data_IF_204785543789
#
_entry.id   IF_204785543789
#
_cell.length_a   1.000
_cell.length_b   1.000
_cell.length_c   1.000
_cell.angle_alpha   90.00
_cell.angle_beta   90.00
_cell.angle_gamma   90.00
#
_symmetry.space_group_name_H-M   'P 1'
#
loop_
_entity.id
_entity.type
_entity.pdbx_description
1 polymer ?
#
# COMPACT_ATOMS: atom_id res chain seq x y z
N UNK A 1 24.71 -13.36 4.22
CA UNK A 1 23.48 -12.22 4.15
C UNK A 1 21.89 -13.05 3.97
N UNK A 2 21.03 -12.86 4.61
CA UNK A 2 19.54 -13.56 4.82
C UNK A 2 18.51 -13.16 3.73
N UNK A 3 18.55 -14.10 2.76
CA UNK A 3 17.99 -13.63 1.81
C UNK A 3 16.40 -14.24 2.18
N UNK A 4 15.53 -13.08 2.02
CA UNK A 4 14.17 -13.82 2.45
C UNK A 4 13.32 -13.84 1.41
N UNK A 5 12.99 -15.10 0.45
CA UNK A 5 11.99 -15.01 -0.28
C UNK A 5 10.77 -14.89 -0.18
N UNK A 6 10.47 -14.13 -0.72
CA UNK A 6 8.49 -13.54 -0.54
C UNK A 6 7.59 -14.39 -1.28
N UNK A 7 6.51 -15.38 -0.86
CA UNK A 7 5.95 -15.92 -1.00
C UNK A 7 4.62 -14.68 -2.08
N UNK A 8 4.82 -14.54 -3.89
CA UNK A 8 3.94 -13.66 -4.01
C UNK A 8 2.36 -14.47 -4.17
N UNK A 9 1.40 -13.81 -3.98
CA UNK A 9 -0.18 -14.23 -4.11
C UNK A 9 0.04 -14.66 -5.78
N UNK A 10 -0.29 -16.08 -5.82
CA UNK A 10 -0.53 -16.15 -7.47
C UNK A 10 -2.32 -16.27 -7.82
N UNK A 11 -3.07 -15.83 -7.11
CA UNK A 11 -4.35 -15.69 -7.81
C UNK A 11 -4.62 -13.65 -7.03
N UNK A 12 -5.57 -13.33 -7.80
CA UNK A 12 -6.42 -12.47 -7.52
C UNK A 12 -7.73 -12.20 -6.29
N UNK A 13 -8.20 -13.14 -5.87
CA UNK A 13 -8.80 -13.12 -4.48
C UNK A 13 -7.69 -12.93 -3.46
N UNK A 14 -6.71 -13.84 -3.32
CA UNK A 14 -5.31 -13.75 -2.70
C UNK A 14 -4.82 -12.38 -2.73
N UNK A 15 -4.59 -11.86 -3.46
CA UNK A 15 -4.14 -10.33 -3.71
C UNK A 15 -4.68 -9.22 -2.97
N UNK A 16 -5.67 -9.77 -3.59
CA UNK A 16 -6.98 -8.38 -2.66
C UNK A 16 -7.19 -8.62 -1.17
N UNK A 17 -6.74 -9.69 -0.90
CA UNK A 17 -7.23 -9.88 0.67
C UNK A 17 -6.18 -9.57 1.69
N UNK A 18 -4.64 -9.51 1.04
CA UNK A 18 -3.39 -9.20 1.41
C UNK A 18 -3.04 -7.96 1.32
N UNK A 19 -3.72 -7.39 0.41
CA UNK A 19 -3.49 -5.83 0.51
C UNK A 19 -4.43 -5.14 1.36
N UNK A 20 -5.29 -5.90 1.10
CA UNK A 20 -6.35 -5.11 2.12
C UNK A 20 -5.82 -4.72 3.27
N UNK A 21 -4.90 -6.26 4.04
CA UNK A 21 -4.61 -5.95 5.35
C UNK A 21 -3.87 -5.20 5.67
N UNK A 22 -2.50 -4.93 4.66
CA UNK A 22 -1.69 -3.81 4.39
C UNK A 22 -2.36 -2.49 4.13
N UNK A 23 -3.36 -2.07 3.90
CA UNK A 23 -3.41 -1.05 3.59
C UNK A 23 -4.49 -0.22 4.44
N UNK A 24 -5.44 -1.17 4.80
CA UNK A 24 -6.17 -0.76 6.50
C UNK A 24 -5.34 -0.78 7.72
N UNK A 25 -3.98 -1.95 7.35
CA UNK A 25 -3.06 -1.62 8.33
C UNK A 25 -2.09 -0.03 8.41
N UNK A 26 -1.77 -0.12 7.42
CA UNK A 26 -0.88 1.31 7.41
C UNK A 26 -1.77 2.46 7.33
N UNK A 27 -3.44 2.50 6.56
CA UNK A 27 -4.14 3.39 6.56
C UNK A 27 -4.57 4.00 8.59
N UNK A 28 -4.72 3.19 9.62
CA UNK A 28 -5.34 2.99 10.87
C UNK A 28 -3.74 3.41 11.82
N UNK A 29 -2.35 3.12 10.92
CA UNK A 29 -1.41 3.31 11.97
C UNK A 29 -0.74 4.34 11.44
N UNK A 30 -1.02 5.18 10.13
CA UNK A 30 -1.08 6.23 10.15
C UNK A 30 -1.95 7.55 10.95
N UNK A 31 -2.84 7.28 10.45
CA UNK A 31 -4.17 7.60 11.69
C UNK A 31 -3.37 8.01 12.93
N UNK A 32 -3.11 6.80 13.28
CA UNK A 32 -3.33 6.95 14.81
C UNK A 32 -1.84 7.67 15.00
N UNK A 33 -0.34 7.70 14.79
CA UNK A 33 0.69 8.42 14.53
C UNK A 33 0.46 10.09 14.43
N UNK A 34 -0.41 10.41 13.11
CA UNK A 34 -0.93 11.58 12.87
C UNK A 34 -1.52 12.39 14.46
N UNK A 35 -2.50 11.71 14.64
CA UNK A 35 -3.07 12.20 15.72
C UNK A 35 -2.42 12.24 17.27
N UNK A 36 -1.20 11.30 17.18
CA UNK A 36 -0.68 10.99 18.63
C UNK A 36 1.19 11.83 18.31
N UNK A 37 0.91 12.84 17.34
CA UNK A 37 2.51 13.00 16.81
C UNK A 37 2.89 13.94 18.03
N UNK A 38 2.36 14.92 18.67
CA UNK A 38 3.33 15.23 20.55
C UNK A 38 3.57 14.30 21.05
N UNK A 39 3.52 13.03 21.01
CA UNK A 39 3.81 12.10 22.08
C UNK A 39 5.47 11.97 21.45
N UNK A 40 5.66 12.41 20.37
CA UNK A 40 7.39 12.79 19.99
C UNK A 40 8.26 13.24 21.01
N UNK A 41 7.71 14.58 21.24
CA UNK A 41 8.49 15.62 22.43
C UNK A 41 8.43 15.21 23.78
N UNK A 42 7.93 14.19 24.22
CA UNK A 42 8.47 13.46 25.58
C UNK A 42 9.44 12.03 25.35
N UNK A 43 9.90 11.77 24.10
CA UNK A 43 10.62 10.94 23.90
C UNK A 43 12.05 11.48 24.28
N UNK A 44 13.27 10.45 24.70
CA UNK A 44 14.69 11.40 24.27
C UNK A 44 15.51 10.99 23.61
N UNK A 45 14.62 11.65 22.06
CA UNK A 45 15.54 11.94 21.10
C UNK A 45 16.24 13.14 21.29
N UNK A 46 17.29 13.29 20.04
CA UNK A 46 17.75 14.93 20.15
C UNK A 46 16.93 15.65 19.62
N UNK A 47 17.03 17.15 19.76
CA UNK A 47 16.33 18.43 19.15
C UNK A 47 15.95 17.86 17.15
N UNK A 48 17.68 17.81 16.83
CA UNK A 48 18.06 17.27 15.59
C UNK A 48 16.62 16.33 14.50
N UNK A 49 16.78 15.13 15.53
CA UNK A 49 15.94 14.20 15.12
C UNK A 49 14.64 14.34 15.29
N UNK A 50 14.21 15.31 16.54
CA UNK A 50 12.81 15.37 16.32
C UNK A 50 12.43 16.34 15.66
N UNK A 51 13.15 17.53 15.04
CA UNK A 51 12.86 18.00 14.03
C UNK A 51 12.66 17.15 12.48
N UNK A 52 13.31 16.56 12.96
CA UNK A 52 13.23 15.88 11.08
C UNK A 52 12.10 14.81 10.98
N UNK A 53 11.96 14.35 11.89
CA UNK A 53 10.59 13.59 12.60
C UNK A 53 9.03 14.28 12.26
N UNK A 54 9.21 15.70 12.60
CA UNK A 54 7.86 16.44 12.60
C UNK A 54 7.68 16.58 10.84
N UNK A 55 8.50 16.74 10.17
CA UNK A 55 9.34 16.83 8.66
C UNK A 55 8.31 15.67 8.17
N UNK A 56 9.03 14.63 8.99
CA UNK A 56 8.52 13.14 8.38
C UNK A 56 6.57 13.23 8.72
N UNK A 57 6.16 13.67 9.68
CA UNK A 57 4.92 13.87 10.25
C UNK A 57 4.24 14.29 8.91
N UNK A 58 4.73 15.65 8.76
CA UNK A 58 3.93 16.93 7.64
C UNK A 58 3.89 15.57 5.79
N UNK A 59 5.31 15.22 5.97
CA UNK A 59 5.07 14.31 4.56
C UNK A 59 4.28 13.40 4.63
N UNK A 60 3.71 12.45 5.59
CA UNK A 60 3.06 11.15 6.02
C UNK A 60 1.34 12.00 5.91
N UNK A 61 1.24 12.98 6.31
CA UNK A 61 0.03 13.70 6.44
C UNK A 61 -0.44 14.10 5.28
N UNK A 62 0.45 14.65 4.32
CA UNK A 62 0.15 14.98 2.70
C UNK A 62 -0.27 14.08 1.97
N UNK A 63 0.87 12.55 2.01
CA UNK A 63 0.52 11.60 1.87
C UNK A 63 -0.71 10.96 1.85
N UNK A 64 -1.12 10.93 3.12
CA UNK A 64 -2.31 10.17 3.59
C UNK A 64 -3.38 11.29 3.21
N UNK A 65 -3.48 12.39 2.65
CA UNK A 65 -4.69 13.46 1.79
C UNK A 65 -4.46 12.66 0.53
N UNK A 66 -3.72 12.79 0.16
CA UNK A 66 -3.47 12.09 -1.02
C UNK A 66 -4.06 10.67 -1.50
N UNK A 67 -3.79 9.55 -0.53
CA UNK A 67 -4.18 8.47 -0.52
C UNK A 67 -5.83 8.71 -0.65
N UNK A 68 -6.35 9.83 0.53
CA UNK A 68 -7.68 9.99 0.94
C UNK A 68 -8.27 10.60 -0.59
N UNK A 69 -7.77 11.09 -1.07
CA UNK A 69 -8.42 11.68 -2.35
C UNK A 69 -8.36 10.74 -3.76
N UNK A 70 -7.19 9.71 -3.66
CA UNK A 70 -6.72 9.18 -5.02
C UNK A 70 -7.77 8.87 -5.65
N UNK A 71 -9.12 8.24 -5.25
CA UNK A 71 -10.22 8.02 -6.16
C UNK A 71 -10.77 8.81 -7.15
N UNK A 72 -10.79 9.65 -6.31
CA UNK A 72 -11.55 11.05 -6.65
C UNK A 72 -10.74 11.53 -7.97
N UNK A 73 -8.87 12.13 -7.45
CA UNK A 73 -8.21 12.26 -8.43
C UNK A 73 -7.72 11.37 -9.60
N UNK A 74 -8.19 10.05 -9.45
CA UNK A 74 -7.72 8.99 -10.52
C UNK A 74 -8.79 9.33 -11.37
N UNK A 75 -9.93 9.82 -11.24
CA UNK A 75 -11.56 10.21 -12.17
C UNK A 75 -11.32 11.28 -12.36
N UNK A 76 -10.51 12.28 -11.93
CA UNK A 76 -10.59 13.85 -12.75
C UNK A 76 -9.10 13.51 -13.92
N UNK A 77 -8.01 12.64 -13.57
CA UNK A 77 -6.86 12.97 -14.34
C UNK A 77 -7.23 12.06 -15.72
N UNK A 78 -8.00 11.04 -15.34
CA UNK A 78 -9.03 10.12 -16.47
C UNK A 78 -9.99 11.17 -17.44
N UNK A 79 -10.64 12.16 -16.64
CA UNK A 79 -11.72 12.75 -17.30
C UNK A 79 -11.10 14.07 -18.42
N UNK A 80 -10.06 14.88 -17.16
CA UNK A 80 -9.48 15.82 -18.12
C UNK A 80 -8.36 15.16 -19.62
N UNK A 81 -7.71 14.03 -18.94
CA UNK A 81 -6.23 13.76 -19.76
C UNK A 81 -7.03 13.31 -21.12
N UNK A 82 -8.09 12.42 -21.00
CA UNK A 82 -8.57 11.41 -22.08
C UNK A 82 -9.72 11.93 -22.57
N UNK A 83 -10.10 13.16 -22.22
CA UNK A 83 -10.97 13.77 -22.61
C UNK A 83 -10.60 14.88 -23.32
N UNK A 84 -9.31 15.48 -23.53
CA UNK A 84 -8.85 16.17 -24.11
C UNK A 84 -8.98 15.80 -25.73
N UNK A 85 -8.29 14.80 -26.01
CA UNK A 85 -8.36 13.73 -27.18
C UNK A 85 -10.07 13.98 -28.06
N UNK A 86 -10.98 14.42 -27.47
CA UNK A 86 -12.37 14.81 -27.76
C UNK A 86 -12.27 16.26 -28.77
N UNK A 87 -11.28 17.09 -28.31
CA UNK A 87 -11.25 18.16 -29.22
C UNK A 87 -10.64 17.67 -30.45
N UNK A 88 -11.30 18.19 -31.71
CA UNK A 88 -11.09 17.91 -32.91
C UNK A 88 -9.17 18.39 -33.52
N UNK A 89 -8.90 19.19 -32.61
CA UNK A 89 -7.60 19.86 -32.79
C UNK A 89 -6.80 18.98 -32.35
N UNK A 90 -6.78 17.84 -31.21
CA UNK A 90 -5.96 16.79 -30.69
C UNK A 90 -6.22 15.58 -30.94
N UNK A 91 -7.55 15.64 -31.74
CA UNK A 91 -7.97 14.06 -31.90
C UNK A 91 -6.56 13.32 -32.72
N UNK A 92 -6.23 12.16 -32.41
CA UNK A 92 -5.32 11.66 -33.03
C UNK A 92 -5.82 10.72 -33.85
N UNK A 93 -7.33 10.31 -34.44
CA UNK A 93 -7.99 9.08 -35.08
C UNK A 93 -8.84 9.96 -36.29
N UNK A 94 -9.04 11.49 -35.66
CA UNK A 94 -10.17 12.22 -36.76
C UNK A 94 -11.22 11.49 -36.99
N UNK A 95 -12.57 12.19 -37.51
CA UNK A 95 -13.40 12.16 -38.00
C UNK A 95 -14.51 12.01 -36.63
N UNK A 96 -14.06 12.92 -34.94
CA UNK A 96 -14.16 12.82 -33.65
C UNK A 96 -14.00 11.36 -32.73
N UNK A 97 -13.91 10.45 -33.69
CA UNK A 97 -13.61 9.31 -33.39
C UNK A 97 -13.23 9.14 -31.69
N UNK A 98 -12.04 9.92 -31.30
CA UNK A 98 -11.65 10.59 -30.11
C UNK A 98 -12.53 10.93 -28.96
N UNK A 99 -13.92 11.43 -29.40
CA UNK A 99 -14.95 11.60 -28.64
C UNK A 99 -15.89 10.68 -28.48
N UNK A 100 -15.89 9.62 -29.56
CA UNK A 100 -16.70 8.45 -29.13
C UNK A 100 -16.37 7.39 -27.89
N UNK A 101 -15.30 7.02 -28.18
CA UNK A 101 -14.27 6.77 -27.20
C UNK A 101 -13.72 7.26 -26.15
N UNK A 102 -13.80 8.34 -25.89
CA UNK A 102 -13.90 8.54 -24.58
C UNK A 102 -15.33 8.42 -23.50
N UNK A 103 -15.86 8.92 -24.77
CA UNK A 103 -17.71 8.77 -23.86
C UNK A 103 -17.88 7.38 -23.20
N UNK A 104 -17.48 6.27 -24.65
CA UNK A 104 -17.97 5.18 -23.83
C UNK A 104 -16.75 4.50 -23.06
N UNK A 105 -15.88 4.93 -22.61
CA UNK A 105 -14.85 4.69 -21.54
C UNK A 105 -14.71 5.11 -20.49
N UNK A 106 -15.60 6.70 -20.56
CA UNK A 106 -16.46 7.24 -19.40
C UNK A 106 -16.90 6.80 -18.68
N UNK A 107 -18.26 6.64 -19.46
CA UNK A 107 -19.34 5.71 -18.55
C UNK A 107 -18.77 4.31 -18.01
N UNK A 108 -18.02 3.45 -19.00
CA UNK A 108 -17.31 1.72 -18.84
C UNK A 108 -17.02 2.41 -17.23
N UNK A 109 -15.95 3.41 -17.11
CA UNK A 109 -14.99 4.06 -15.86
C UNK A 109 -16.09 3.80 -14.49
N UNK A 110 -17.06 4.70 -14.98
CA UNK A 110 -18.24 5.07 -14.13
C UNK A 110 -19.10 3.84 -13.37
N UNK A 111 -19.09 3.07 -14.64
CA UNK A 111 -20.19 1.81 -14.17
C UNK A 111 -19.32 0.95 -13.30
N UNK A 112 -17.74 0.96 -13.80
CA UNK A 112 -16.90 0.18 -13.59
C UNK A 112 -16.74 0.17 -11.78
N UNK A 113 -16.60 1.76 -11.91
CA UNK A 113 -16.38 1.90 -9.81
C UNK A 113 -17.49 1.92 -9.07
N UNK A 114 -18.60 1.94 -9.88
CA UNK A 114 -20.12 1.47 -9.03
C UNK A 114 -20.22 -0.12 -8.54
N UNK A 115 -19.86 -0.84 -9.96
CA UNK A 115 -19.57 -2.79 -9.37
C UNK A 115 -18.18 -2.76 -8.56
N UNK A 116 -17.37 -2.11 -8.24
CA UNK A 116 -16.25 -2.38 -7.31
C UNK A 116 -16.87 -1.90 -6.23
N UNK A 117 -18.04 -1.27 -5.91
CA UNK A 117 -18.78 -0.80 -4.32
C UNK A 117 -19.13 -1.97 -4.05
N UNK A 118 -19.58 -2.40 -5.17
CA UNK A 118 -21.25 -3.33 -4.75
C UNK A 118 -20.56 -5.00 -4.65
N UNK A 119 -19.61 -5.36 -5.51
CA UNK A 119 -18.62 -6.48 -5.35
C UNK A 119 -18.04 -6.52 -4.20
N UNK A 120 -17.33 -5.25 -3.50
CA UNK A 120 -16.35 -5.24 -2.24
C UNK A 120 -17.57 -4.93 -1.15
N UNK A 121 -18.93 -4.89 -1.10
CA UNK A 121 -19.66 -4.64 -0.02
C UNK A 121 -20.32 -5.99 0.16
N UNK A 122 -20.79 -6.76 -0.37
CA UNK A 122 -21.55 -7.86 -0.81
C UNK A 122 -21.39 -9.06 -1.03
N UNK A 123 -19.83 -9.28 -1.68
CA UNK A 123 -19.26 -10.69 -1.94
C UNK A 123 -17.39 -10.55 -1.44
N UNK A 124 -17.21 -11.68 -1.53
CA UNK A 124 -15.50 -12.29 -1.06
C UNK A 124 -14.85 -12.35 -2.12
N UNK A 125 -13.82 -11.80 -2.18
CA UNK A 125 -13.06 -11.92 -3.38
C UNK A 125 -13.02 -13.32 -4.00
N UNK A 126 -12.92 -14.60 -3.18
CA UNK A 126 -12.86 -15.76 -3.24
C UNK A 126 -14.10 -15.89 -4.08
N UNK A 127 -15.09 -15.59 -3.87
CA UNK A 127 -16.99 -16.01 -4.28
C UNK A 127 -16.92 -15.43 -5.91
N UNK A 128 -16.27 -14.27 -6.25
CA UNK A 128 -16.31 -13.36 -7.82
C UNK A 128 -15.01 -13.03 -8.11
N UNK A 129 -14.46 -13.95 -8.20
CA UNK A 129 -12.80 -14.06 -8.68
C UNK A 129 -12.81 -13.69 -10.44
N UNK A 130 -13.97 -14.13 -10.97
CA UNK A 130 -14.31 -14.11 -12.20
C UNK A 130 -14.40 -11.99 -12.56
N UNK A 131 -15.56 -11.63 -11.81
CA UNK A 131 -15.56 -10.70 -11.98
C UNK A 131 -14.85 -9.16 -11.37
N UNK A 132 -13.81 -9.43 -10.42
CA UNK A 132 -12.97 -8.69 -9.84
C UNK A 132 -11.97 -9.06 -10.93
N UNK A 133 -11.56 -9.90 -11.45
CA UNK A 133 -10.18 -10.33 -12.54
C UNK A 133 -10.52 -9.26 -13.99
N UNK A 134 -11.91 -9.47 -14.33
CA UNK A 134 -12.56 -8.46 -15.28
C UNK A 134 -12.33 -7.22 -15.18
N UNK A 135 -12.71 -6.61 -14.23
CA UNK A 135 -12.30 -5.28 -13.52
C UNK A 135 -10.98 -4.73 -13.89
N UNK A 136 -10.54 -5.12 -13.30
CA UNK A 136 -9.23 -5.55 -13.45
C UNK A 136 -8.15 -5.01 -14.60
N UNK A 137 -8.86 -5.79 -15.59
CA UNK A 137 -8.45 -5.96 -17.32
C UNK A 137 -8.97 -4.58 -17.75
N UNK A 138 -10.25 -4.71 -17.37
CA UNK A 138 -10.97 -3.11 -18.42
C UNK A 138 -10.43 -2.17 -17.48
N UNK A 139 -10.15 -1.95 -16.86
CA UNK A 139 -9.38 -0.50 -16.39
C UNK A 139 -7.75 -0.52 -16.81
N UNK A 140 -7.27 -1.36 -16.57
CA UNK A 140 -5.62 -1.73 -17.80
C UNK A 140 -6.26 -1.13 -18.93
N UNK A 141 -6.97 -1.66 -19.41
CA UNK A 141 -7.64 -0.53 -20.76
C UNK A 141 -7.40 0.67 -21.20
N UNK A 142 -8.45 1.46 -19.77
CA UNK A 142 -8.67 2.76 -19.75
C UNK A 142 -7.23 3.06 -19.29
N UNK A 143 -6.57 2.44 -18.49
CA UNK A 143 -5.35 2.94 -18.35
C UNK A 143 -4.16 3.05 -19.63
N UNK A 144 -4.08 1.74 -20.50
CA UNK A 144 -3.48 1.83 -21.52
C UNK A 144 -4.00 3.20 -22.59
N UNK A 145 -5.57 3.10 -22.47
CA UNK A 145 -5.47 4.29 -23.47
C UNK A 145 -5.74 6.62 -22.93
N UNK A 146 -5.19 6.31 -21.38
CA UNK A 146 -4.94 7.76 -20.91
C UNK A 146 -3.81 7.63 -20.78
N UNK A 147 -2.86 6.75 -20.90
CA UNK A 147 -1.13 6.96 -21.23
C UNK A 147 -0.94 7.02 -22.72
N UNK A 148 -1.58 6.45 -23.59
CA UNK A 148 -1.51 6.77 -25.04
C UNK A 148 -1.74 8.08 -25.03
N UNK A 149 -3.26 9.11 -24.35
CA UNK A 149 -3.62 10.26 -24.36
C UNK A 149 -2.59 11.42 -24.32
N UNK A 150 -1.99 11.01 -22.59
CA UNK A 150 -0.85 11.56 -22.41
C UNK A 150 0.34 11.93 -23.52
N UNK A 151 1.01 10.90 -23.62
CA UNK A 151 1.61 10.42 -24.36
C UNK A 151 1.84 11.52 -26.22
N UNK A 152 0.27 11.40 -26.63
CA UNK A 152 0.23 11.97 -27.63
C UNK A 152 0.23 13.48 -27.18
N UNK A 153 -0.42 14.38 -26.22
CA UNK A 153 -0.30 15.36 -25.88
C UNK A 153 1.17 15.71 -25.87
N UNK A 154 1.79 15.44 -25.34
CA UNK A 154 3.42 15.44 -25.35
C UNK A 154 3.92 15.29 -26.92
N UNK A 155 3.92 14.54 -27.18
CA UNK A 155 4.26 14.72 -28.89
C UNK A 155 3.85 15.84 -29.63
N UNK A 156 2.75 15.74 -29.66
CA UNK A 156 1.90 16.95 -30.40
C UNK A 156 2.47 18.60 -30.04
N UNK A 157 2.65 18.61 -28.89
CA UNK A 157 3.46 19.78 -28.25
C UNK A 157 4.95 19.97 -28.36
N UNK A 158 5.40 18.80 -28.58
CA UNK A 158 7.12 19.19 -28.93
C UNK A 158 7.14 19.39 -30.38
N UNK A 159 5.90 18.50 -31.04
CA UNK A 159 5.87 19.08 -32.88
C UNK A 159 5.56 20.26 -33.34
N UNK A 160 4.48 20.97 -32.38
CA UNK A 160 4.59 22.54 -32.31
C UNK A 160 5.29 23.39 -32.03
N UNK A 161 6.58 23.89 -33.17
CA UNK A 161 7.80 24.08 -32.40
C UNK A 161 8.02 25.55 -31.57
N UNK A 162 6.25 26.55 -31.75
CA UNK A 162 5.80 28.19 -31.28
C UNK A 162 5.94 28.09 -29.64
N UNK A 163 5.83 26.95 -28.76
CA UNK A 163 5.43 27.66 -27.71
C UNK A 163 6.88 26.39 -26.85
N UNK A 164 7.84 26.42 -26.97
CA UNK A 164 8.90 25.29 -26.44
C UNK A 164 9.90 26.17 -25.28
N UNK A 165 8.97 27.64 -25.16
CA UNK A 165 9.29 28.33 -23.51
C UNK A 165 8.95 27.36 -22.48
N UNK A 166 10.14 27.29 -21.80
CA UNK A 166 10.53 26.65 -20.27
C UNK A 166 9.44 28.05 -19.62
N UNK A 167 8.06 27.83 -19.14
CA UNK A 167 7.08 28.87 -18.40
C UNK A 167 5.97 27.76 -17.82
N UNK A 168 4.82 29.07 -17.40
CA UNK A 168 3.98 28.51 -16.68
C UNK A 168 2.51 27.80 -17.74
N UNK A 169 3.37 26.85 -18.54
CA UNK A 169 2.58 25.90 -19.89
C UNK A 169 2.62 24.56 -19.45
N UNK A 170 1.48 24.25 -20.27
CA UNK A 170 0.79 23.17 -20.37
C UNK A 170 2.44 21.84 -20.71
N UNK A 171 2.85 22.63 -21.68
CA UNK A 171 4.00 21.58 -21.85
C UNK A 171 5.32 21.18 -20.65
N UNK A 172 5.80 22.76 -19.76
CA UNK A 172 6.54 22.10 -18.54
C UNK A 172 5.52 21.30 -17.37
N UNK A 173 4.42 21.51 -17.11
CA UNK A 173 3.75 21.12 -16.55
C UNK A 173 3.37 19.24 -16.95
N UNK A 174 3.44 19.02 -17.54
CA UNK A 174 3.68 17.86 -18.25
C UNK A 174 4.91 17.08 -18.27
N UNK A 175 5.86 17.82 -18.61
CA UNK A 175 7.03 16.92 -18.88
C UNK A 175 7.89 17.07 -17.37
N UNK A 176 7.30 18.06 -16.56
CA UNK A 176 8.34 17.71 -15.07
C UNK A 176 7.64 16.96 -14.23
N UNK A 177 5.91 16.64 -14.76
CA UNK A 177 5.30 15.28 -14.45
C UNK A 177 5.96 13.95 -14.71
N UNK A 178 6.25 14.19 -15.69
CA UNK A 178 6.90 13.02 -16.49
C UNK A 178 7.83 12.45 -16.06
N UNK A 179 8.81 13.71 -16.23
CA UNK A 179 10.47 13.06 -15.36
C UNK A 179 10.00 13.01 -13.82
N UNK A 180 9.01 13.32 -13.11
CA UNK A 180 8.54 12.94 -11.67
C UNK A 180 8.71 11.83 -11.68
N UNK A 181 7.72 11.14 -12.39
CA UNK A 181 6.80 9.61 -12.53
C UNK A 181 8.04 8.28 -12.75
N UNK A 182 8.30 9.10 -14.05
CA UNK A 182 9.13 8.17 -14.51
C UNK A 182 10.52 8.12 -14.54
N UNK A 183 11.08 9.40 -14.69
CA UNK A 183 12.60 9.64 -14.72
C UNK A 183 12.96 9.87 -12.85
N UNK A 184 12.71 9.80 -12.27
CA UNK A 184 12.92 9.90 -10.94
C UNK A 184 13.06 8.02 -10.52
N UNK A 185 12.29 7.51 -11.23
CA UNK A 185 12.27 6.00 -10.83
C UNK A 185 13.05 5.31 -11.48
N UNK A 186 13.63 5.35 -12.68
CA UNK A 186 14.70 5.18 -13.67
C UNK A 186 15.74 5.47 -12.97
N UNK A 187 15.68 6.74 -12.53
CA UNK A 187 17.25 7.28 -11.72
C UNK A 187 17.45 6.76 -10.21
N UNK A 188 16.10 6.56 -9.51
CA UNK A 188 16.84 6.02 -8.02
C UNK A 188 17.03 4.20 -8.43
N UNK A 189 16.59 3.61 -9.78
CA UNK A 189 16.62 2.19 -9.49
C UNK A 189 18.24 1.77 -10.36
N UNK A 190 18.56 2.73 -10.95
CA UNK A 190 20.33 3.02 -11.20
C UNK A 190 21.38 3.44 -10.46
N UNK A 191 20.71 4.09 -9.85
CA UNK A 191 21.40 4.67 -8.49
C UNK A 191 21.62 3.72 -7.20
N UNK A 192 20.78 2.88 -7.37
CA UNK A 192 20.61 1.23 -6.90
C UNK A 192 20.69 0.53 -6.92
N UNK A 193 21.96 0.36 -8.10
CA UNK A 193 22.20 -0.69 -8.80
C UNK A 193 21.38 -2.19 -9.03
N UNK A 194 19.95 -1.72 -9.53
CA UNK A 194 18.74 -2.77 -9.78
C UNK A 194 18.20 -2.09 -10.46
N UNK A 195 18.51 -1.77 -11.85
CA UNK A 195 17.20 -1.00 -12.95
C UNK A 195 16.18 -2.33 -13.75
N UNK A 196 16.86 -3.30 -13.39
CA UNK A 196 16.38 -5.01 -14.38
C UNK A 196 14.80 -4.42 -13.67
N UNK A 197 14.21 -4.31 -12.95
CA UNK A 197 13.04 -4.45 -12.53
C UNK A 197 12.22 -2.78 -13.45
N UNK A 198 12.10 -1.77 -13.71
CA UNK A 198 12.26 -1.40 -14.40
C UNK A 198 11.89 -1.14 -16.11
N UNK A 199 12.71 -2.28 -16.57
CA UNK A 199 12.27 -2.79 -17.85
C UNK A 199 11.44 -3.88 -18.15
N UNK A 200 11.24 -5.19 -16.96
CA UNK A 200 11.19 -6.10 -17.01
C UNK A 200 9.26 -5.86 -16.34
N UNK A 201 9.21 -5.10 -15.45
CA UNK A 201 7.70 -4.87 -14.79
C UNK A 201 6.83 -3.28 -14.73
N UNK A 202 7.64 -2.93 -15.31
CA UNK A 202 6.76 -1.13 -14.86
C UNK A 202 5.61 -0.90 -16.01
N UNK A 203 5.84 -1.90 -17.36
CA UNK A 203 4.88 -1.61 -18.17
C UNK A 203 3.47 -1.87 -17.14
N UNK A 204 3.38 -3.31 -16.81
CA UNK A 204 2.12 -4.17 -16.41
C UNK A 204 1.95 -3.35 -14.99
N UNK A 205 2.99 -2.42 -14.26
CA UNK A 205 2.59 -1.58 -13.15
C UNK A 205 2.18 -0.76 -13.40
N UNK A 206 2.25 0.49 -14.19
CA UNK A 206 1.52 1.52 -14.79
C UNK A 206 0.27 1.11 -15.52
N UNK A 207 0.06 0.28 -16.15
CA UNK A 207 -1.21 -0.43 -16.36
C UNK A 207 -2.24 -0.55 -15.03
N UNK A 208 -1.59 -1.32 -13.83
CA UNK A 208 -2.70 -1.74 -13.02
C UNK A 208 -3.15 -0.82 -12.07
N UNK A 209 -2.44 0.31 -12.48
CA UNK A 209 -2.36 1.21 -10.89
C UNK A 209 -3.85 1.78 -10.84
N UNK A 210 -5.02 1.99 -11.53
CA UNK A 210 -6.43 2.14 -11.27
C UNK A 210 -6.89 0.51 -10.74
N UNK A 211 -6.41 -0.44 -10.76
CA UNK A 211 -6.73 -1.60 -10.07
C UNK A 211 -6.36 -1.56 -8.85
N UNK A 212 -4.99 -0.92 -8.39
CA UNK A 212 -4.83 0.01 -7.03
C UNK A 212 -5.21 0.60 -6.18
N UNK A 213 -6.13 1.38 -7.14
CA UNK A 213 -6.82 2.45 -6.47
C UNK A 213 -8.56 2.36 -6.27
N UNK A 214 -9.31 1.76 -7.31
CA UNK A 214 -10.22 1.74 -7.70
C UNK A 214 -10.80 0.49 -6.66
N UNK A 215 -9.99 -0.90 -7.56
CA UNK A 215 -10.18 -2.26 -7.03
C UNK A 215 -9.61 -2.54 -5.02
N UNK A 216 -8.52 -2.43 -5.37
CA UNK A 216 -8.24 -2.68 -4.07
C UNK A 216 -8.56 -1.43 -2.43
N UNK A 217 -8.26 -0.31 -2.99
CA UNK A 217 -8.56 0.71 -2.18
C UNK A 217 -10.28 0.71 -1.72
N UNK A 218 -11.11 0.63 -3.05
CA UNK A 218 -12.28 0.60 -2.18
C UNK A 218 -12.51 -0.83 -1.42
N UNK A 219 -11.70 -2.27 -1.67
CA UNK A 219 -11.90 -3.20 -1.20
C UNK A 219 -11.71 -2.64 0.00
N UNK A 220 -10.39 -2.08 0.24
CA UNK A 220 -9.87 -1.95 1.69
C UNK A 220 -10.75 -0.89 2.34
N UNK A 221 -11.79 0.02 2.38
CA UNK A 221 -12.44 0.59 2.67
C UNK A 221 -13.54 0.25 3.39
N UNK A 222 -14.40 -0.90 1.85
CA UNK A 222 -15.44 -1.62 2.72
C UNK A 222 -15.05 -2.64 3.37
N UNK A 223 -14.27 -2.63 3.75
CA UNK A 223 -13.79 -3.83 4.68
C UNK A 223 -12.85 -3.53 5.77
N UNK A 224 -12.99 -1.76 6.39
CA UNK A 224 -12.07 -1.33 7.43
C UNK A 224 -12.56 -2.03 8.86
N UNK A 225 -13.80 -2.47 8.94
CA UNK A 225 -14.13 -3.74 10.53
C UNK A 225 -12.84 -4.72 10.63
N UNK A 226 -12.64 -5.36 9.38
CA UNK A 226 -11.29 -6.30 9.54
C UNK A 226 -9.88 -6.25 9.68
N UNK A 227 -9.60 -5.38 10.63
CA UNK A 227 -8.37 -5.07 11.37
C UNK A 227 -7.34 -5.76 11.64
N UNK A 228 -7.18 -7.09 11.39
CA UNK A 228 -6.57 -8.38 11.79
C UNK A 228 -5.24 -8.03 10.49
N UNK A 229 -4.06 -8.10 11.61
CA UNK A 229 -2.53 -8.34 11.69
C UNK A 229 -2.13 -9.68 11.74
N UNK A 230 -1.91 -10.23 10.54
CA UNK A 230 -1.85 -11.62 9.93
C UNK A 230 -1.45 -12.33 8.85
N UNK A 231 -0.95 -13.36 9.44
CA UNK A 231 -0.05 -14.30 7.63
C UNK A 231 -0.91 -14.52 7.13
N UNK A 232 -0.80 -15.35 5.88
CA UNK A 232 -1.39 -16.20 5.19
C UNK A 232 -2.19 -17.34 6.04
N UNK A 233 -3.38 -17.54 5.87
CA UNK A 233 -4.43 -18.40 6.49
C UNK A 233 -5.55 -18.36 7.39
N UNK A 234 -5.48 -16.66 8.18
CA UNK A 234 -6.43 -16.61 9.01
C UNK A 234 -8.48 -16.64 8.53
N UNK A 235 -8.19 -16.87 7.48
CA UNK A 235 -9.59 -16.36 6.79
C UNK A 235 -10.45 -17.83 7.19
N UNK A 236 -10.25 -18.81 7.97
CA UNK A 236 -10.99 -19.59 8.54
C UNK A 236 -12.14 -19.42 9.60
N UNK A 237 -13.17 -19.07 9.26
CA UNK A 237 -14.05 -18.82 10.29
C UNK A 237 -13.76 -20.06 11.61
N UNK A 238 -13.62 -20.42 12.46
CA UNK A 238 -14.42 -21.42 13.06
C UNK A 238 -15.97 -21.03 13.63
N UNK A 239 -16.39 -21.64 12.97
CA UNK A 239 -17.74 -22.10 13.26
C UNK A 239 -17.86 -23.06 14.43
N UNK A 240 -18.28 -22.27 15.70
CA UNK A 240 -18.26 -23.01 17.14
C UNK A 240 -19.55 -23.74 16.79
N UNK A 241 -19.32 -24.82 17.05
CA UNK A 241 -20.35 -25.87 17.23
C UNK A 241 -21.36 -25.71 18.47
N UNK A 242 -21.10 -25.05 19.04
CA UNK A 242 -21.80 -24.87 20.74
C UNK A 242 -21.42 -25.63 20.91
N UNK A 243 -22.55 -26.49 22.03
CA UNK A 243 -22.63 -27.21 22.83
C UNK A 243 -22.19 -29.11 22.47
N UNK A 244 -22.06 -29.08 21.11
CA UNK A 244 -21.60 -30.40 20.70
C UNK A 244 -20.24 -30.42 20.48
N UNK A 245 -19.60 -31.03 21.17
CA UNK A 245 -17.92 -31.16 20.87
C UNK A 245 -17.61 -32.72 20.27
N UNK A 246 -17.46 -32.40 19.16
CA UNK A 246 -16.90 -33.53 18.16
C UNK A 246 -15.48 -34.17 19.04
N UNK A 247 -16.15 -35.34 19.18
CA UNK A 247 -15.04 -36.58 19.83
C UNK A 247 -13.74 -36.74 18.63
N UNK A 248 -12.69 -36.04 18.44
CA UNK A 248 -11.61 -35.81 17.82
C UNK A 248 -11.26 -36.81 16.81
N UNK A 249 -11.88 -38.17 17.03
CA UNK A 249 -11.60 -39.98 16.77
C UNK A 249 -12.42 -40.72 15.42
N UNK A 250 -13.73 -39.74 15.88
CA UNK A 250 -14.34 -40.83 14.95
C UNK A 250 -16.05 -40.43 14.42
N UNK A 251 -16.12 -38.72 14.51
CA UNK A 251 -17.03 -37.90 13.46
C UNK A 251 -18.42 -38.29 14.12
N UNK A 252 -18.42 -38.60 15.30
CA UNK A 252 -19.62 -38.86 16.50
C UNK A 252 -19.38 -37.67 17.25
N UNK A 253 -20.73 -37.43 17.30
CA UNK A 253 -21.39 -35.74 17.96
C UNK A 253 -21.81 -36.68 19.49
N UNK A 254 -20.67 -36.31 20.16
CA UNK A 254 -21.41 -36.88 22.08
C UNK A 254 -22.39 -36.09 22.62
N UNK A 255 -23.30 -36.14 22.53
CA UNK A 255 -24.49 -35.82 23.39
C UNK A 255 -24.74 -36.47 24.67
N UNK A 256 -24.33 -35.45 25.79
CA UNK A 256 -25.05 -35.73 27.08
C UNK A 256 -26.36 -36.06 27.28
N UNK A 257 -26.75 -36.75 26.99
CA UNK A 257 -28.49 -37.39 27.37
C UNK A 257 -29.01 -37.79 28.62
N UNK A 258 -29.42 -37.64 29.56
CA UNK A 258 -30.01 -37.36 30.76
C UNK A 258 -30.58 -39.19 30.49
N UNK A 259 -30.28 -40.16 31.30
CA UNK A 259 -30.83 -41.55 31.21
C UNK A 259 -31.38 -41.99 32.27
N UNK A 260 -30.77 -40.99 33.28
CA UNK A 260 -31.69 -41.08 34.58
C UNK A 260 -32.88 -40.86 35.00
N UNK A 261 -34.09 -41.80 35.06
CA UNK A 261 -35.28 -41.64 35.46
C UNK A 261 -35.89 -40.57 36.13
N UNK A 262 -34.90 -40.02 37.07
CA UNK A 262 -34.95 -38.73 38.20
C UNK A 262 -34.56 -37.68 37.28
N UNK A 263 -33.94 -37.31 36.49
CA UNK A 263 -33.52 -36.23 35.78
C UNK A 263 -34.45 -36.38 34.21
N UNK A 264 -35.18 -37.23 33.93
CA UNK A 264 -36.25 -37.32 33.16
C UNK A 264 -37.49 -36.66 33.45
N UNK A 265 -37.68 -37.21 34.62
CA UNK A 265 -38.93 -36.63 35.63
C UNK A 265 -38.75 -34.90 35.97
N UNK A 266 -37.84 -35.18 36.38
CA UNK A 266 -37.10 -33.47 36.77
C UNK A 266 -37.24 -32.56 35.26
N UNK A 267 -36.86 -33.04 34.18
CA UNK A 267 -36.48 -32.06 33.20
C UNK A 267 -37.93 -32.11 32.41
N UNK A 268 -38.91 -33.32 33.27
CA UNK A 268 -40.56 -33.00 32.26
C UNK A 268 -41.09 -31.81 33.59
N UNK A 269 -40.89 -32.05 34.88
CA UNK A 269 -41.25 -31.25 35.67
C UNK A 269 -41.49 -29.75 35.54
N UNK A 270 -40.07 -29.67 35.28
CA UNK A 270 -39.31 -27.90 35.06
C UNK A 270 -40.33 -27.91 33.43
N UNK A 271 -40.06 -28.30 32.60
CA UNK A 271 -40.86 -27.94 31.07
C UNK A 271 -42.47 -27.64 31.45
N UNK A 272 -43.03 -28.62 32.17
CA UNK A 272 -44.23 -28.24 32.64
C UNK A 272 -44.28 -26.51 33.49
N UNK A 273 -43.73 -26.45 34.00
CA UNK A 273 -43.50 -25.43 35.27
C UNK A 273 -43.08 -24.13 34.35
N UNK A 274 -41.85 -24.11 33.11
CA UNK A 274 -41.83 -23.15 31.94
C UNK A 274 -43.20 -23.22 31.55
N UNK A 275 -43.88 -23.70 30.91
CA UNK A 275 -45.14 -23.99 30.26
C UNK A 275 -45.92 -23.07 31.28
N UNK A 276 -46.33 -23.36 32.51
CA UNK A 276 -47.54 -22.62 32.91
C UNK A 276 -46.63 -21.50 33.25
N UNK A 277 -45.78 -21.37 33.54
CA UNK A 277 -45.74 -19.93 34.47
C UNK A 277 -45.13 -18.79 33.16
N UNK A 278 -45.10 -19.05 32.21
CA UNK A 278 -44.40 -18.30 30.64
C UNK A 278 -43.26 -17.37 31.26
N UNK A 279 -42.41 -17.74 31.75
CA UNK A 279 -41.16 -17.36 32.20
C UNK A 279 -40.69 -16.38 31.18
N UNK A 280 -40.41 -14.93 31.12
CA UNK A 280 -40.05 -13.84 29.95
C UNK A 280 -38.55 -14.11 30.41
N UNK A 281 -38.14 -14.86 29.75
CA UNK A 281 -36.83 -15.04 29.36
C UNK A 281 -36.44 -13.64 28.72
N UNK A 282 -35.64 -12.79 30.02
CA UNK A 282 -34.87 -11.34 29.34
C UNK A 282 -34.04 -11.37 28.37
N UNK A 283 -34.80 -10.66 27.38
CA UNK A 283 -34.32 -10.79 25.98
C UNK A 283 -32.50 -11.00 26.39
N UNK A 284 -31.58 -11.34 25.99
CA UNK A 284 -30.62 -11.79 25.97
C UNK A 284 -29.77 -10.72 25.66
N UNK A 285 -28.79 -10.05 26.58
CA UNK A 285 -28.38 -9.14 26.32
C UNK A 285 -27.83 -9.36 24.91
N UNK A 286 -27.29 -8.43 24.55
CA UNK A 286 -26.26 -8.54 23.22
C UNK A 286 -24.36 -8.72 23.90
N UNK A 287 -24.66 -9.85 23.60
CA UNK A 287 -23.32 -10.22 23.90
C UNK A 287 -21.92 -9.23 24.15
N UNK A 288 -21.43 -9.18 24.65
CA UNK A 288 -19.93 -7.79 24.38
C UNK A 288 -19.21 -7.80 23.08
N UNK A 289 -19.22 -9.33 22.71
CA UNK A 289 -18.27 -9.70 21.65
C UNK A 289 -19.12 -9.12 20.40
N UNK A 290 -20.52 -9.44 20.50
CA UNK A 290 -21.46 -8.64 19.03
C UNK A 290 -21.24 -7.41 19.25
N UNK A 291 -21.67 -6.37 20.75
CA UNK A 291 -21.65 -5.36 20.26
C UNK A 291 -20.51 -4.31 20.02
N UNK A 292 -19.27 -5.30 20.03
CA UNK A 292 -17.87 -5.04 19.68
C UNK A 292 -17.82 -5.36 17.94
N UNK A 293 -18.10 -6.31 17.61
CA UNK A 293 -18.35 -6.59 16.07
C UNK A 293 -19.27 -5.65 15.36
N UNK A 294 -20.82 -5.01 15.86
CA UNK A 294 -21.11 -4.00 15.42
C UNK A 294 -20.77 -2.56 15.75
N UNK A 295 -19.96 -2.48 16.39
CA UNK A 295 -19.05 -1.07 16.65
C UNK A 295 -17.98 -1.21 15.58
N UNK A 296 -17.54 -2.45 15.15
CA UNK A 296 -16.35 -1.92 14.16
C UNK A 296 -16.89 -1.95 12.85
N UNK A 297 -18.33 -2.83 12.50
CA UNK A 297 -18.87 -3.07 11.29
C UNK A 297 -19.32 -1.48 11.50
N UNK A 298 -20.14 -0.36 11.84
CA UNK A 298 -20.40 0.64 12.00
C UNK A 298 -19.34 1.39 11.75
N UNK A 299 -18.06 1.56 12.56
CA UNK A 299 -17.15 2.40 11.82
C UNK A 299 -16.50 2.61 10.86
N UNK A 300 -17.08 1.32 10.13
CA UNK A 300 -16.42 1.22 9.09
C UNK A 300 -17.64 1.68 7.57
N UNK A 301 -19.00 1.73 7.94
CA UNK A 301 -19.98 2.06 7.89
C UNK A 301 -19.81 3.35 7.63
N UNK A 302 -19.64 4.96 8.30
CA UNK A 302 -18.89 6.09 8.81
C UNK A 302 -17.72 6.20 7.75
N UNK A 303 -16.86 5.42 7.93
CA UNK A 303 -15.59 6.06 6.91
C UNK A 303 -15.94 5.86 5.51
N UNK A 304 -16.56 4.57 5.30
CA UNK A 304 -17.13 4.44 3.86
C UNK A 304 -17.64 5.85 2.86
N UNK A 305 -18.22 5.99 4.36
CA UNK A 305 -19.86 6.96 3.98
C UNK A 305 -18.66 8.43 3.47
N UNK A 306 -18.15 8.46 4.48
CA UNK A 306 -17.62 10.11 4.58
C UNK A 306 -16.30 9.72 3.57
N UNK A 307 -15.48 9.22 3.14
CA UNK A 307 -14.99 8.59 1.99
C UNK A 307 -15.27 8.83 0.60
N UNK A 308 -16.48 8.10 0.00
CA UNK A 308 -16.82 7.71 -0.77
C UNK A 308 -17.53 8.92 -1.07
N UNK A 309 -18.39 10.29 -0.12
CA UNK A 309 -18.93 11.46 -0.17
C UNK A 309 -17.86 12.67 -0.09
N UNK A 310 -16.72 12.50 0.17
CA UNK A 310 -15.72 13.42 -0.08
C UNK A 310 -15.05 13.52 -1.46
N UNK A 311 -14.94 12.00 -2.13
CA UNK A 311 -14.74 11.74 -3.39
C UNK A 311 -15.46 12.38 -4.28
N UNK A 312 -16.99 11.75 -4.38
CA UNK A 312 -17.37 12.23 -5.35
C UNK A 312 -17.78 13.58 -5.18
N UNK A 313 -18.05 14.39 -4.16
CA UNK A 313 -18.19 15.94 -4.45
C UNK A 313 -16.77 16.48 -4.68
N UNK A 314 -15.39 15.90 -4.53
CA UNK A 314 -14.35 16.59 -5.46
C UNK A 314 -14.61 16.15 -7.06
N UNK A 315 -14.99 15.28 -7.59
CA UNK A 315 -15.15 14.96 -8.36
C UNK A 315 -16.13 15.91 -9.44
N UNK A 316 -17.27 15.55 -8.59
CA UNK A 316 -18.62 16.69 -9.47
C UNK A 316 -17.68 17.95 -9.67
N UNK A 317 -17.66 18.55 -8.44
CA UNK A 317 -17.13 20.09 -8.35
C UNK A 317 -16.29 20.40 -9.25
N UNK A 318 -15.16 19.44 -9.23
CA UNK A 318 -13.93 20.22 -10.03
C UNK A 318 -14.26 19.49 -11.52
N UNK A 319 -15.34 18.48 -11.82
CA UNK A 319 -15.88 18.18 -13.15
C UNK A 319 -16.68 19.54 -14.04
N UNK A 320 -17.56 20.07 -13.03
CA UNK A 320 -17.98 20.86 -13.02
C UNK A 320 -17.42 22.55 -13.34
N UNK A 321 -16.78 22.74 -12.49
CA UNK A 321 -15.67 24.43 -12.69
C UNK A 321 -15.13 24.19 -13.85
N UNK A 322 -14.40 23.21 -14.16
CA UNK A 322 -13.44 22.80 -15.09
C UNK A 322 -14.07 22.43 -16.41
N UNK A 323 -15.70 22.56 -16.67
CA UNK A 323 -16.13 21.60 -17.70
C UNK A 323 -16.03 22.64 -18.82
N UNK A 324 -15.58 22.44 -20.21
CA UNK A 324 -15.29 22.54 -21.68
C UNK A 324 -13.70 23.97 -21.18
N UNK A 325 -13.25 23.77 -20.15
CA UNK A 325 -11.36 24.20 -20.05
C UNK A 325 -11.12 23.61 -20.68
N UNK A 326 -10.05 24.42 -21.94
CA UNK A 326 -8.90 23.50 -22.25
C UNK A 326 -7.97 22.65 -20.98
N UNK A 327 -7.47 21.75 -21.43
CA UNK A 327 -6.33 21.31 -20.60
C UNK A 327 -5.54 22.20 -20.07
N UNK A 328 -4.87 23.03 -20.91
CA UNK A 328 -4.17 24.14 -20.62
C UNK A 328 -3.87 25.28 -19.45
N UNK A 329 -5.41 25.55 -19.45
CA UNK A 329 -5.64 26.40 -17.89
C UNK A 329 -6.73 25.89 -17.12
N UNK A 330 -6.80 24.12 -16.88
CA UNK A 330 -6.97 23.54 -15.75
C UNK A 330 -5.93 23.84 -14.50
N UNK A 331 -6.38 24.97 -13.49
CA UNK A 331 -5.73 25.09 -12.71
C UNK A 331 -5.47 23.50 -11.86
N UNK A 332 -6.55 22.98 -11.13
CA UNK A 332 -6.51 21.61 -10.41
C UNK A 332 -5.82 20.67 -10.93
N UNK A 333 -5.53 20.64 -12.63
CA UNK A 333 -4.82 19.57 -12.95
C UNK A 333 -3.16 19.57 -13.04
N UNK A 334 -2.61 21.32 -13.15
CA UNK A 334 -1.29 21.35 -12.72
C UNK A 334 -1.31 21.47 -11.36
N UNK A 335 -1.97 21.53 -9.93
CA UNK A 335 -1.98 21.61 -8.84
C UNK A 335 -1.21 20.24 -8.54
N UNK A 336 -2.27 19.49 -8.72
CA UNK A 336 -2.26 17.84 -8.95
C UNK A 336 -0.59 17.13 -9.45
N UNK A 337 -0.49 17.52 -10.69
CA UNK A 337 0.85 17.10 -11.10
C UNK A 337 2.12 17.72 -10.30
N UNK A 338 1.86 19.18 -10.23
CA UNK A 338 3.15 19.04 -9.14
C UNK A 338 2.84 19.19 -7.89
N UNK A 339 2.40 18.62 -7.41
CA UNK A 339 1.72 18.17 -5.77
C UNK A 339 2.38 16.33 -5.70
N UNK A 340 2.47 15.78 -7.23
CA UNK A 340 2.74 14.87 -7.12
C UNK A 340 4.50 14.83 -7.24
N UNK A 341 4.59 15.19 -7.93
CA UNK A 341 6.04 15.62 -8.60
C UNK A 341 6.77 15.73 -6.86
N UNK A 342 6.37 16.98 -6.52
CA UNK A 342 6.70 17.37 -5.12
C UNK A 342 7.02 16.47 -4.08
N UNK A 343 5.94 15.99 -3.78
CA UNK A 343 6.09 13.93 -3.33
C UNK A 343 6.94 13.39 -3.66
N UNK A 344 7.36 13.34 -4.58
CA UNK A 344 8.42 11.88 -5.34
C UNK A 344 9.41 12.44 -4.92
N UNK A 345 10.15 13.82 -5.33
CA UNK A 345 11.51 14.54 -5.56
C UNK A 345 11.16 13.99 -3.84
N UNK A 346 10.82 14.23 -2.71
CA UNK A 346 10.69 14.46 -1.21
C UNK A 346 11.05 12.88 -1.37
N UNK A 347 10.36 12.17 -1.52
CA UNK A 347 11.20 10.23 -1.66
C UNK A 347 12.57 10.06 -2.04
N UNK A 348 12.70 10.84 -3.42
CA UNK A 348 13.78 10.60 -3.88
C UNK A 348 14.93 11.48 -3.26
N UNK A 349 14.79 12.59 -2.91
CA UNK A 349 15.87 13.03 -1.51
C UNK A 349 16.30 12.44 -0.21
N UNK A 350 14.81 11.57 0.43
CA UNK A 350 14.87 10.86 1.85
C UNK A 350 15.95 9.38 1.11
N UNK A 351 15.30 8.79 0.06
CA UNK A 351 16.48 7.58 -0.39
C UNK A 351 17.40 7.69 -0.74
N UNK A 352 17.82 8.95 -1.71
CA UNK A 352 19.40 9.67 -1.95
C UNK A 352 20.01 9.79 -0.65
N UNK A 353 19.58 10.33 0.35
CA UNK A 353 20.32 10.49 1.80
C UNK A 353 20.70 9.41 2.56
N UNK A 354 19.68 8.48 2.46
CA UNK A 354 19.70 7.29 2.87
C UNK A 354 21.08 6.20 2.19
N UNK A 355 21.05 6.44 1.25
CA UNK A 355 22.45 5.69 0.35
C UNK A 355 23.54 6.43 0.06
N UNK A 356 23.65 7.57 0.43
CA UNK A 356 24.67 8.17 0.79
C UNK A 356 25.07 7.91 2.12
N UNK A 357 24.31 7.97 3.11
CA UNK A 357 24.64 6.90 4.54
C UNK A 357 25.26 5.84 4.19
N UNK A 358 24.57 4.76 3.54
CA UNK A 358 24.87 3.40 3.31
C UNK A 358 26.38 3.27 3.01
N UNK A 359 26.64 4.40 2.01
CA UNK A 359 27.73 4.36 1.27
C UNK A 359 28.80 5.04 2.24
N UNK A 360 28.71 5.58 2.88
CA UNK A 360 29.91 6.34 3.88
C UNK A 360 29.83 5.49 4.83
N UNK A 361 28.89 4.26 5.62
CA UNK A 361 29.07 3.22 6.38
C UNK A 361 29.95 2.16 5.74
N UNK A 362 29.45 1.85 4.67
CA UNK A 362 29.99 0.45 3.66
C UNK A 362 31.74 1.09 3.56
N UNK A 363 32.25 2.07 3.40
CA UNK A 363 33.25 3.06 3.77
C UNK A 363 34.54 2.95 4.72
N UNK A 364 33.35 3.24 5.81
CA UNK A 364 33.97 3.54 7.34
C UNK A 364 34.44 1.88 7.47
N UNK A 365 32.99 1.00 7.79
CA UNK A 365 33.50 -0.57 7.88
C UNK A 365 34.63 -1.20 7.26
N UNK A 366 34.45 -0.86 5.52
CA UNK A 366 36.21 -1.36 4.57
C UNK A 366 37.11 -0.88 5.51
N UNK A 367 37.14 0.43 5.98
CA UNK A 367 38.30 0.72 6.81
C UNK A 367 38.79 0.00 7.85
N UNK A 368 37.75 -0.13 8.41
CA UNK A 368 37.96 -0.90 10.21
C UNK A 368 38.54 -2.63 9.36
N UNK A 369 37.51 -3.23 9.01
CA UNK A 369 37.80 -4.45 8.41
C UNK A 369 39.64 -4.66 8.09
N UNK A 370 39.96 -3.63 7.07
CA UNK A 370 41.41 -3.93 6.32
C UNK A 370 42.34 -2.79 7.82
N UNK A 371 41.76 -2.33 8.51
CA UNK A 371 42.93 -2.28 9.80
C UNK A 371 43.02 -3.36 10.26
N UNK A 372 41.91 -3.81 11.13
CA UNK A 372 42.01 -4.91 11.78
C UNK A 372 42.65 -6.40 10.70
N UNK A 373 42.85 -6.48 9.32
CA UNK A 373 43.27 -7.56 9.05
C UNK A 373 44.83 -7.14 8.85
N UNK A 374 45.26 -5.65 9.06
CA UNK A 374 46.68 -5.30 9.06
C UNK A 374 47.59 -5.85 10.59
N UNK A 375 46.32 -5.24 11.30
CA UNK A 375 46.58 -6.44 12.75
C UNK A 375 47.18 -7.90 12.90
N UNK A 376 46.42 -8.30 12.07
CA UNK A 376 46.05 -9.82 12.13
C UNK A 376 47.33 -10.38 10.90
N UNK A 377 47.72 -9.37 10.51
CA UNK A 377 48.67 -9.67 9.14
C UNK A 377 50.35 -9.52 9.97
N UNK A 378 50.26 -8.37 10.47
CA UNK A 378 51.42 -7.97 11.84
C UNK A 378 51.66 -9.43 12.63
N UNK A 379 51.97 -10.26 12.41
CA UNK A 379 52.38 -11.76 13.37
C UNK A 379 52.77 -10.58 15.09
N UNK A 380 52.00 -10.49 15.58
CA UNK A 380 51.95 -9.58 17.31
C UNK A 380 50.76 -10.98 17.45
N UNK A 381 50.80 -12.01 17.58
CA UNK A 381 49.87 -12.93 17.94
C UNK A 381 50.48 -12.98 19.72
N UNK A 382 50.16 -11.56 20.59
CA UNK A 382 50.66 -11.76 21.92
C UNK A 382 49.29 -11.68 22.84
N UNK A 383 48.79 -13.20 23.16
CA UNK A 383 47.96 -13.15 24.16
C UNK A 383 47.80 -12.46 25.37
N UNK A 384 46.62 -11.66 25.34
CA UNK A 384 46.01 -11.11 26.67
C UNK A 384 44.88 -12.04 27.70
N UNK A 385 45.26 -12.23 28.28
CA UNK A 385 44.80 -12.66 29.55
C UNK A 385 43.30 -11.86 30.05
N UNK A 386 41.78 -12.85 30.25
CA UNK A 386 41.22 -12.60 31.35
C UNK A 386 41.73 -11.77 32.45
N UNK A 387 41.65 -10.84 33.13
CA UNK A 387 41.68 -10.25 34.40
C UNK A 387 41.04 -9.29 34.37
N UNK A 388 40.10 -8.99 35.54
CA UNK A 388 39.05 -7.85 35.71
C UNK A 388 39.54 -6.54 36.81
N UNK A 389 38.91 -5.69 36.80
CA UNK A 389 38.41 -4.49 37.64
C UNK A 389 39.21 -2.91 37.41
N UNK A 390 38.58 -2.17 37.65
CA UNK A 390 38.74 -0.58 37.84
C UNK A 390 38.99 0.55 37.35
N UNK A 391 37.68 1.27 36.52
CA UNK A 391 37.72 2.52 36.93
C UNK A 391 38.51 3.57 35.60
N UNK A 392 38.43 3.87 34.63
CA UNK A 392 38.69 5.17 33.97
C UNK A 392 39.41 5.41 33.13
N UNK A 393 38.88 5.04 31.59
CA UNK A 393 38.40 6.58 31.33
C UNK A 393 38.59 6.56 29.65
N UNK A 394 36.92 6.85 29.27
CA UNK A 394 36.76 6.76 28.20
C UNK A 394 37.49 7.51 26.81
N UNK A 395 37.77 6.34 25.97
CA UNK A 395 37.41 6.81 24.41
C UNK A 395 37.47 5.64 24.05
N UNK A 396 35.55 5.17 24.08
CA UNK A 396 35.72 3.91 23.12
C UNK A 396 34.77 4.32 21.87
N UNK A 397 34.85 4.07 20.91
CA UNK A 397 34.42 4.90 19.96
C UNK A 397 33.47 3.66 19.16
N UNK A 398 32.34 3.18 20.00
CA UNK A 398 31.13 2.13 19.80
C UNK A 398 30.23 2.99 18.78
N UNK A 399 29.93 2.73 17.43
CA UNK A 399 29.23 3.09 16.92
C UNK A 399 27.64 3.30 17.54
N UNK A 400 26.93 3.88 17.72
CA UNK A 400 25.62 4.23 17.85
C UNK A 400 24.75 3.59 17.83
N UNK A 401 23.70 2.32 18.37
CA UNK A 401 23.26 1.33 17.96
C UNK A 401 21.80 1.57 16.64
N UNK A 402 22.32 2.68 16.30
CA UNK A 402 21.20 3.10 14.90
C UNK A 402 22.05 2.36 13.96
N UNK A 403 23.18 2.60 14.01
CA UNK A 403 24.36 2.32 12.78
C UNK A 403 24.71 0.67 12.37
N UNK A 404 24.28 0.02 13.17
CA UNK A 404 24.54 -1.16 13.17
C UNK A 404 23.84 -2.36 12.00
N UNK A 405 22.65 -1.50 11.58
CA UNK A 405 22.17 -2.62 10.69
C UNK A 405 21.74 -1.87 9.01
N UNK A 406 22.81 -1.37 8.52
CA UNK A 406 22.73 -0.58 7.50
C UNK A 406 23.89 -1.19 6.46
N UNK A 407 25.15 -1.75 7.05
CA UNK A 407 26.07 -2.08 6.73
C UNK A 407 25.90 -2.84 5.08
N UNK A 408 24.97 -4.29 5.61
CA UNK A 408 24.97 -5.31 4.98
C UNK A 408 24.65 -5.53 3.71
N UNK A 409 23.89 -4.55 2.92
CA UNK A 409 23.25 -4.02 1.90
C UNK A 409 23.88 -3.92 0.40
N UNK A 410 25.04 -2.46 1.07
CA UNK A 410 26.12 -2.38 -0.67
C UNK A 410 27.03 -3.55 -0.52
N UNK A 411 27.26 -3.77 1.02
CA UNK A 411 28.57 -4.98 0.20
C UNK A 411 28.19 -6.50 -0.31
N UNK A 412 26.95 -6.83 -0.03
CA UNK A 412 26.13 -7.97 -0.72
C UNK A 412 26.08 -7.65 -2.54
N UNK A 413 25.33 -6.48 -2.61
CA UNK A 413 25.42 -6.43 -4.09
C UNK A 413 26.71 -6.56 -4.80
N UNK A 414 27.82 -5.59 -4.19
CA UNK A 414 29.03 -5.52 -4.72
C UNK A 414 29.58 -7.02 -4.76
N UNK A 415 29.33 -7.65 -4.37
CA UNK A 415 29.75 -9.43 -4.43
C UNK A 415 28.92 -10.07 -5.12
N UNK A 416 27.71 -9.88 -5.76
CA UNK A 416 27.17 -10.54 -6.83
C UNK A 416 27.28 -9.99 -8.54
N UNK A 417 28.13 -8.50 -8.37
CA UNK A 417 29.02 -8.01 -9.47
C UNK A 417 30.74 -8.73 -9.51
N UNK A 418 30.48 -9.75 -8.66
CA UNK A 418 32.74 -10.41 -9.37
C UNK A 418 31.80 -11.51 -9.68
N UNK A 419 32.58 -12.22 -11.17
CA UNK A 419 32.38 -13.46 -11.37
C UNK A 419 32.45 -14.35 -10.48
N UNK A 420 31.57 -15.49 -9.58
CA UNK A 420 32.13 -16.07 -9.18
C UNK A 420 32.22 -17.10 -9.91
N UNK A 421 33.77 -17.64 -10.17
CA UNK A 421 34.84 -18.74 -10.61
C UNK A 421 33.59 -19.68 -11.67
N UNK A 422 34.29 -19.72 -12.27
CA UNK A 422 33.96 -21.06 -13.22
C UNK A 422 34.64 -22.54 -12.63
N UNK A 423 33.79 -23.39 -12.17
CA UNK A 423 34.12 -24.61 -11.47
C UNK A 423 33.41 -25.02 -10.09
N UNK A 424 32.50 -25.61 -10.13
CA UNK A 424 32.20 -26.94 -9.54
C UNK A 424 30.83 -27.75 -9.94
N UNK A 425 30.56 -28.33 -10.66
CA UNK A 425 29.69 -29.08 -11.95
C UNK A 425 30.19 -30.27 -11.31
N UNK A 426 30.12 -31.00 -10.07
CA UNK A 426 30.38 -32.51 -10.15
C UNK A 426 30.87 -32.92 -8.87
N UNK A 427 29.30 -33.57 -8.32
CA UNK A 427 29.07 -34.60 -7.06
C UNK A 427 29.14 -33.91 -6.07
N UNK A 428 27.77 -34.32 -5.77
CA UNK A 428 26.81 -35.27 -4.95
C UNK A 428 25.77 -35.17 -5.23
#
# INVERSE_FOLDING_TARGET
AATGETDVPDAVPEFISQRRRWLNGAFFAAVYSLLHFRQIWSTDHTIARKILLHIEFVYQFVSLLFTFFSLGNFYLTFYFVAGSLADPKLDPFGHHLGQYIFYLLKYCCVLLIMMQFVLSMGNRPQGAKKMFFASMVTFGVIMAYTTFAALWIVVKQLTNKEDLKLGNNLFTNMIVSCLSTFGLYFLMSFLYLDPWHMFTSSAQYFALLPSYICTLQVYAFCNAHDVTWGTKGDNVINKDLGAAKSSTKTGTVELEMPSEQLDIDSGYDEALRNLRDRVEVPAPGTGEAQQQEDYYRAVRTYVVIVWVACNAVLAMVISEVYSGTHVRDNFYLKFILWSVAGVALFRAVGSGTFMVIGVVHSVAEGKLKYENREKKGTGLGGGVRKTGGGWGSKVGGGLPGWISSSGSWVSSKVSTWTPSSIGSTLGR
#
